data_IF_331749550962
#
_entry.id   IF_331749550962
#
_cell.length_a   1.000
_cell.length_b   1.000
_cell.length_c   1.000
_cell.angle_alpha   90.00
_cell.angle_beta   90.00
_cell.angle_gamma   90.00
#
_symmetry.space_group_name_H-M   'P 1'
#
loop_
_entity.id
_entity.type
_entity.pdbx_description
1 polymer ?
#
# COMPACT_ATOMS: atom_id res chain seq x y z
N UNK A 1 -5.48 12.04 -14.12
CA UNK A 1 -4.16 11.91 -13.87
C UNK A 1 -3.50 11.99 -14.80
N UNK A 2 -3.32 11.97 -16.25
CA UNK A 2 -2.70 12.12 -17.09
C UNK A 2 -2.74 13.44 -17.43
N UNK A 3 -3.40 14.50 -17.67
CA UNK A 3 -3.57 15.55 -17.91
C UNK A 3 -2.68 16.46 -16.68
N UNK A 4 -2.48 15.95 -15.33
CA UNK A 4 -2.12 16.52 -14.02
C UNK A 4 -0.93 16.48 -14.24
N UNK A 5 -0.37 15.28 -14.20
CA UNK A 5 0.89 14.71 -14.25
C UNK A 5 1.70 13.82 -15.10
N UNK A 6 1.98 14.37 -16.34
CA UNK A 6 2.23 13.12 -17.19
C UNK A 6 2.91 12.71 -17.44
N UNK A 7 4.45 12.98 -16.59
CA UNK A 7 5.33 11.66 -16.07
C UNK A 7 5.34 10.71 -15.43
N UNK A 8 3.89 10.48 -14.62
CA UNK A 8 3.35 9.81 -13.78
C UNK A 8 3.60 8.21 -14.76
N UNK A 9 4.40 7.50 -14.13
CA UNK A 9 4.71 6.12 -14.59
C UNK A 9 3.70 5.02 -13.51
N UNK A 10 2.81 4.30 -13.39
CA UNK A 10 2.50 3.24 -12.58
C UNK A 10 2.63 1.90 -13.24
N UNK A 11 3.22 1.04 -11.97
CA UNK A 11 3.41 -0.13 -11.85
C UNK A 11 2.77 -1.13 -11.29
N UNK A 12 2.14 -1.90 -11.88
CA UNK A 12 1.17 -2.69 -11.23
C UNK A 12 1.96 -3.98 -10.92
N UNK A 13 1.60 -4.39 -9.76
CA UNK A 13 2.52 -6.00 -9.74
C UNK A 13 1.09 -6.64 -8.86
N UNK A 14 2.05 -8.42 -9.16
CA UNK A 14 0.56 -9.44 -9.17
C UNK A 14 0.43 -9.90 -10.21
N UNK A 15 -0.21 -11.03 -9.74
CA UNK A 15 -0.67 -11.76 -11.15
C UNK A 15 -1.84 -11.83 -11.78
N UNK A 16 -1.66 -10.98 -13.20
CA UNK A 16 -3.27 -10.61 -13.82
C UNK A 16 -4.12 -11.34 -14.18
N UNK A 17 -3.30 -13.01 -14.15
CA UNK A 17 -4.15 -14.10 -14.90
C UNK A 17 -5.37 -14.48 -13.95
N UNK A 18 -5.55 -13.76 -12.62
CA UNK A 18 -6.77 -14.88 -11.59
C UNK A 18 -7.94 -14.37 -11.91
N UNK A 19 -8.24 -15.49 -11.82
CA UNK A 19 -10.32 -15.59 -12.15
C UNK A 19 -10.46 -14.24 -12.09
N UNK A 20 -10.13 -13.44 -10.77
CA UNK A 20 -10.87 -12.56 -10.89
C UNK A 20 -10.79 -10.94 -11.86
N UNK A 21 -9.48 -11.56 -12.92
CA UNK A 21 -9.01 -10.39 -13.29
C UNK A 21 -9.59 -10.79 -14.99
N UNK A 22 -10.06 -11.83 -15.15
CA UNK A 22 -10.37 -12.42 -16.56
C UNK A 22 -11.40 -11.99 -17.01
N UNK A 23 -12.35 -11.29 -16.30
CA UNK A 23 -13.99 -10.70 -16.78
C UNK A 23 -13.32 -9.10 -16.74
N UNK A 24 -11.88 -8.27 -16.37
CA UNK A 24 -11.72 -6.98 -16.91
C UNK A 24 -10.65 -7.23 -18.02
N UNK A 25 -11.16 -6.55 -18.91
CA UNK A 25 -10.57 -5.61 -20.44
C UNK A 25 -9.57 -4.55 -19.68
N UNK A 26 -8.50 -5.97 -19.53
CA UNK A 26 -7.08 -5.14 -19.58
C UNK A 26 -6.55 -4.74 -20.68
N UNK A 27 -7.13 -4.72 -22.16
CA UNK A 27 -6.75 -4.31 -23.37
C UNK A 27 -5.93 -2.81 -23.46
N UNK A 28 -7.06 -1.59 -22.84
CA UNK A 28 -6.96 -0.47 -23.09
C UNK A 28 -5.57 -0.05 -22.16
N UNK A 29 -5.99 -0.67 -20.90
CA UNK A 29 -5.05 -0.22 -19.91
C UNK A 29 -3.36 -0.72 -20.28
N UNK A 30 -3.43 -1.97 -21.05
CA UNK A 30 -1.99 -2.08 -21.47
C UNK A 30 -1.53 -1.88 -22.35
N UNK A 31 -2.56 -0.65 -23.54
CA UNK A 31 -1.76 -0.23 -24.36
C UNK A 31 -1.78 1.59 -24.14
N UNK A 32 -1.78 1.81 -22.29
CA UNK A 32 -1.57 2.97 -22.34
C UNK A 32 0.17 2.80 -21.41
N UNK A 33 1.02 3.51 -22.57
CA UNK A 33 2.88 3.11 -22.36
C UNK A 33 3.20 3.95 -20.71
N UNK A 34 2.62 4.17 -20.00
CA UNK A 34 2.78 4.47 -18.58
C UNK A 34 2.47 3.55 -17.79
N UNK A 35 1.30 3.13 -18.17
CA UNK A 35 1.11 1.72 -16.96
C UNK A 35 1.99 0.28 -17.37
N UNK A 36 2.90 0.03 -16.89
CA UNK A 36 3.37 -1.28 -16.76
C UNK A 36 2.97 -2.45 -15.60
N UNK A 37 2.52 -3.45 -16.37
CA UNK A 37 2.33 -4.89 -15.35
C UNK A 37 3.31 -5.70 -15.60
N UNK A 38 4.05 -5.46 -13.88
CA UNK A 38 5.22 -6.80 -13.59
C UNK A 38 5.24 -7.44 -13.34
N UNK A 39 3.86 -8.24 -13.23
CA UNK A 39 3.48 -9.64 -12.62
C UNK A 39 4.37 -9.88 -11.38
N UNK A 40 4.86 -11.15 -11.04
CA UNK A 40 5.15 -11.55 -10.16
C UNK A 40 6.65 -10.71 -9.33
N UNK A 41 7.48 -9.99 -8.51
CA UNK A 41 8.25 -9.66 -8.41
C UNK A 41 9.46 -10.35 -7.41
N UNK A 42 10.72 -10.36 -7.42
CA UNK A 42 11.57 -10.66 -6.06
C UNK A 42 11.14 -9.56 -5.17
N UNK A 43 11.35 -10.18 -3.72
CA UNK A 43 11.63 -8.96 -2.75
C UNK A 43 12.56 -8.01 -2.90
N UNK A 44 13.56 -7.97 -3.50
CA UNK A 44 14.57 -7.27 -3.77
C UNK A 44 14.10 -6.20 -4.73
N UNK A 45 13.07 -6.23 -5.65
CA UNK A 45 12.97 -5.88 -6.71
C UNK A 45 12.03 -5.20 -6.31
N UNK A 46 10.63 -5.39 -5.78
CA UNK A 46 9.68 -4.80 -4.34
C UNK A 46 10.35 -3.57 -4.00
N UNK A 47 11.39 -4.22 -2.91
CA UNK A 47 12.28 -2.51 -1.85
C UNK A 47 12.05 -1.59 -2.62
N UNK A 48 13.29 -1.92 -4.15
CA UNK A 48 13.55 -1.11 -4.88
C UNK A 48 12.47 -0.28 -5.45
N UNK A 49 11.12 -0.90 -5.75
CA UNK A 49 10.28 -0.33 -6.42
C UNK A 49 9.40 0.59 -5.14
N UNK A 50 9.47 -0.20 -3.87
CA UNK A 50 9.28 0.89 -2.87
C UNK A 50 9.97 1.96 -2.54
N UNK A 51 10.91 1.90 -2.83
CA UNK A 51 11.87 2.90 -2.11
C UNK A 51 12.13 4.15 -3.39
N UNK A 52 11.77 4.14 -4.13
CA UNK A 52 11.78 5.11 -5.38
C UNK A 52 10.23 5.20 -6.12
N UNK A 53 8.92 5.07 -5.45
CA UNK A 53 7.82 5.14 -5.62
C UNK A 53 7.89 6.64 -5.13
N UNK A 54 7.22 7.36 -5.49
CA UNK A 54 6.14 8.59 -5.16
C UNK A 54 4.88 7.84 -3.84
N UNK A 55 4.44 6.76 -4.15
CA UNK A 55 3.19 6.84 -3.30
C UNK A 55 3.41 4.90 -3.73
N UNK A 56 2.41 4.59 -3.08
CA UNK A 56 2.03 2.92 -3.40
C UNK A 56 0.36 3.26 -2.98
N UNK A 57 -0.52 3.07 -3.58
CA UNK A 57 -1.63 2.30 -4.06
C UNK A 57 -2.44 0.87 -3.92
N UNK A 58 -2.98 0.90 -2.69
CA UNK A 58 -3.25 -0.45 -2.26
C UNK A 58 -5.47 -0.11 -1.58
N UNK A 59 -6.19 0.01 -2.88
CA UNK A 59 -7.13 0.16 -2.82
C UNK A 59 -8.20 -1.33 -2.76
N UNK A 60 -7.78 -1.67 -1.50
CA UNK A 60 -8.57 -3.11 -0.96
C UNK A 60 -9.69 -2.89 -0.63
N UNK A 61 -10.74 -3.83 -0.85
CA UNK A 61 -12.04 -3.92 -0.47
C UNK A 61 -11.97 -4.13 1.14
N UNK A 62 -11.21 -5.68 1.19
CA UNK A 62 -11.38 -6.19 2.67
C UNK A 62 -9.55 -6.66 2.50
N UNK A 63 -9.22 -6.92 3.73
CA UNK A 63 -7.54 -7.32 4.14
C UNK A 63 -7.68 -7.49 5.74
N UNK A 64 -7.05 -8.84 5.67
CA UNK A 64 -7.05 -9.02 7.36
C UNK A 64 -6.07 -8.44 8.18
N UNK A 65 -5.29 -8.29 7.41
CA UNK A 65 -4.11 -7.17 8.09
C UNK A 65 -3.52 -5.77 7.37
N UNK A 66 -3.27 -6.31 6.13
CA UNK A 66 -2.67 -5.33 5.23
C UNK A 66 -0.75 -5.15 5.59
N UNK A 67 -0.08 -6.48 5.62
CA UNK A 67 1.41 -6.29 5.75
C UNK A 67 2.15 -5.63 4.54
N UNK A 68 1.40 -5.71 2.85
CA UNK A 68 2.20 -4.57 1.80
C UNK A 68 1.95 -3.36 2.37
N UNK A 69 1.34 -2.67 2.52
CA UNK A 69 1.06 -0.95 3.26
C UNK A 69 2.25 -1.09 4.31
N UNK A 70 2.42 -1.99 5.24
CA UNK A 70 4.00 -2.01 6.18
C UNK A 70 4.73 -1.99 5.50
N UNK A 71 4.73 -2.82 4.23
CA UNK A 71 6.09 -3.21 3.62
C UNK A 71 6.86 -1.47 3.17
N UNK A 72 5.81 -1.14 2.45
CA UNK A 72 5.95 -0.06 1.46
C UNK A 72 6.36 1.16 2.56
N UNK A 73 5.42 1.44 3.42
CA UNK A 73 6.09 2.14 4.64
C UNK A 73 7.59 1.77 5.44
N UNK A 74 8.01 1.00 5.47
CA UNK A 74 9.35 0.33 5.55
C UNK A 74 10.31 0.86 4.90
N UNK A 75 10.01 0.89 3.61
CA UNK A 75 11.14 1.32 2.30
C UNK A 75 10.84 2.83 2.26
N UNK A 76 10.00 4.10 3.13
CA UNK A 76 9.80 5.08 2.68
C UNK A 76 9.00 5.66 1.36
N UNK A 77 8.08 4.60 1.44
CA UNK A 77 7.04 4.69 0.69
C UNK A 77 5.60 5.56 1.33
N UNK A 78 5.43 6.53 0.58
CA UNK A 78 4.27 7.29 1.37
C UNK A 78 2.69 6.16 0.88
N UNK A 79 1.92 6.10 1.74
CA UNK A 79 0.77 5.08 0.99
C UNK A 79 -0.79 5.57 0.94
N UNK A 80 -1.48 5.24 0.05
CA UNK A 80 -2.82 5.71 -0.15
C UNK A 80 -3.66 4.43 -0.45
N UNK A 81 -4.33 4.36 1.12
CA UNK A 81 -5.02 3.14 0.59
C UNK A 81 -6.07 2.99 0.66
N UNK A 82 -7.44 2.33 1.41
CA UNK A 82 -9.15 2.03 1.07
C UNK A 82 -9.07 2.43 3.13
N UNK A 83 -10.19 3.07 3.37
CA UNK A 83 -10.29 2.89 4.68
C UNK A 83 -11.33 2.29 5.47
N UNK A 84 -11.88 0.45 4.88
CA UNK A 84 -11.57 -0.49 5.24
C UNK A 84 -11.29 -1.70 5.81
N UNK A 85 -11.65 -2.39 6.33
CA UNK A 85 -11.32 -3.64 7.11
C UNK A 85 -10.52 -3.59 8.27
N UNK A 86 -9.24 -3.74 8.19
CA UNK A 86 -8.28 -3.32 9.22
C UNK A 86 -7.45 -2.32 8.93
N UNK A 87 -7.36 -1.84 7.72
CA UNK A 87 -6.93 -0.92 7.04
C UNK A 87 -6.29 0.51 7.93
N UNK A 88 -7.22 0.99 8.32
CA UNK A 88 -7.66 2.10 9.24
C UNK A 88 -7.03 1.83 11.04
N UNK A 89 -6.77 0.66 11.22
CA UNK A 89 -6.35 0.35 12.58
C UNK A 89 -4.40 0.30 12.06
N UNK A 90 -4.23 -0.22 11.03
CA UNK A 90 -2.86 -0.38 10.89
C UNK A 90 -2.79 0.57 10.62
N UNK A 91 -2.82 1.49 9.29
CA UNK A 91 -2.27 2.62 9.03
C UNK A 91 -2.50 4.23 10.24
N UNK A 92 -3.81 4.73 10.45
CA UNK A 92 -4.22 5.77 11.51
C UNK A 92 -4.11 6.81 10.75
N UNK A 93 -2.76 7.96 10.97
CA UNK A 93 -2.86 8.54 9.96
C UNK A 93 -1.74 8.88 9.53
N UNK A 94 -0.90 7.80 9.29
CA UNK A 94 0.10 7.39 8.22
C UNK A 94 -0.22 7.29 7.11
N UNK A 95 -1.22 7.52 7.15
CA UNK A 95 -1.28 7.05 5.10
C UNK A 95 -2.75 7.90 4.62
N UNK A 96 -2.96 8.25 3.25
CA UNK A 96 -4.13 8.54 2.88
C UNK A 96 -5.31 7.96 2.70
N UNK A 97 -6.58 8.13 3.65
CA UNK A 97 -7.58 7.16 3.61
C UNK A 97 -8.39 7.15 2.64
N UNK A 98 -9.24 6.57 1.29
CA UNK A 98 -9.97 7.14 0.87
C UNK A 98 -11.07 6.21 1.11
N UNK A 99 -12.14 6.24 0.41
CA UNK A 99 -13.10 4.84 0.12
C UNK A 99 -12.81 4.38 -0.83
N UNK A 100 -12.88 2.69 -0.81
CA UNK A 100 -12.25 2.36 -2.34
C UNK A 100 -12.89 2.66 -3.47
N UNK A 101 -13.73 2.62 -3.76
CA UNK A 101 -14.36 3.02 -4.94
C UNK A 101 -14.75 4.58 -5.08
N UNK A 102 -13.74 5.57 -4.30
CA UNK A 102 -13.39 7.07 -4.55
C UNK A 102 -12.15 7.23 -5.43
N UNK A 103 -12.58 6.75 -6.69
CA UNK A 103 -11.52 7.13 -7.92
C UNK A 103 -10.75 8.31 -7.68
N UNK A 104 -11.83 9.26 -7.84
CA UNK A 104 -11.78 10.94 -7.98
C UNK A 104 -10.63 10.96 -6.95
N UNK A 105 -11.31 10.75 -5.36
CA UNK A 105 -10.47 10.76 -3.86
C UNK A 105 -8.91 10.52 -4.60
N UNK A 106 -8.37 9.00 -4.55
CA UNK A 106 -7.48 8.23 -4.95
C UNK A 106 -6.47 9.45 -6.07
N UNK A 107 -7.02 9.55 -7.47
CA UNK A 107 -6.53 10.25 -8.08
C UNK A 107 -6.26 11.33 -7.98
N UNK A 108 -6.84 12.07 -6.98
CA UNK A 108 -6.34 13.55 -6.34
C UNK A 108 -5.14 13.31 -5.35
N UNK A 109 -5.68 12.51 -4.59
CA UNK A 109 -4.41 11.93 -3.12
C UNK A 109 -2.87 10.98 -4.17
N UNK A 110 -2.82 10.61 -5.13
CA UNK A 110 -1.77 10.66 -6.19
C UNK A 110 -1.13 12.00 -6.49
N UNK A 111 -2.13 12.58 -7.00
CA UNK A 111 -1.77 13.87 -7.85
C UNK A 111 -0.32 14.82 -6.85
N UNK A 112 -1.43 15.10 -5.36
CA UNK A 112 -1.22 15.78 -4.59
C UNK A 112 0.36 15.28 -3.77
N UNK A 113 0.71 13.99 -3.37
CA UNK A 113 1.76 13.27 -3.21
C UNK A 113 3.03 13.16 -4.37
N UNK A 114 2.50 13.72 -5.37
CA UNK A 114 3.88 14.06 -6.67
C UNK A 114 3.95 15.52 -6.25
N UNK A 115 3.09 16.62 -6.34
CA UNK A 115 3.06 17.80 -6.37
C UNK A 115 3.86 18.31 -5.09
N UNK A 116 3.20 17.53 -4.05
CA UNK A 116 3.60 18.97 -2.93
C UNK A 116 4.67 17.74 -2.04
N UNK A 117 5.79 18.34 -2.13
CA UNK A 117 7.12 17.15 -1.63
C UNK A 117 6.83 17.33 -0.18
N UNK A 118 6.53 18.60 0.64
CA UNK A 118 6.21 18.64 1.92
C UNK A 118 5.21 17.54 2.50
N UNK A 119 4.39 17.34 1.60
CA UNK A 119 3.49 16.43 2.40
C UNK A 119 4.01 14.99 2.06
N UNK A 120 4.76 14.58 1.11
CA UNK A 120 5.28 13.45 0.86
C UNK A 120 6.36 13.20 1.73
N UNK A 121 7.20 13.64 2.45
CA UNK A 121 7.69 14.23 3.30
C UNK A 121 7.38 13.75 4.97
N UNK A 122 6.26 14.41 4.75
CA UNK A 122 5.57 13.82 6.02
C UNK A 122 5.06 12.56 6.23
N UNK A 123 4.06 12.17 5.02
CA UNK A 123 3.72 10.97 5.06
C UNK A 123 4.39 9.43 4.98
N UNK A 124 5.96 10.18 4.50
CA UNK A 124 7.71 9.18 4.88
C UNK A 124 7.25 8.55 6.52
N UNK A 125 7.87 10.08 7.06
CA UNK A 125 7.69 10.42 8.40
C UNK A 125 7.21 9.76 9.44
N UNK A 126 5.70 9.72 9.19
CA UNK A 126 4.53 9.11 9.73
C UNK A 126 4.59 7.63 9.40
N UNK A 127 5.08 6.79 8.28
CA UNK A 127 5.13 5.57 7.87
C UNK A 127 5.90 4.61 8.32
N UNK A 128 7.55 5.27 9.12
CA UNK A 128 8.61 4.97 9.45
C UNK A 128 8.07 4.92 11.26
N UNK A 129 7.35 5.64 11.22
CA UNK A 129 6.56 5.95 12.86
C UNK A 129 5.86 4.55 13.11
N UNK A 130 4.76 4.86 12.00
CA UNK A 130 3.76 3.78 11.98
C UNK A 130 4.28 2.04 12.11
N UNK A 131 5.39 2.05 11.21
CA UNK A 131 6.04 0.72 11.21
C UNK A 131 6.47 0.14 12.71
N UNK A 132 7.34 0.87 13.28
CA UNK A 132 7.72 0.63 14.57
C UNK A 132 6.67 0.09 15.74
N UNK A 133 5.96 0.04 15.81
CA UNK A 133 4.47 -0.19 16.10
C UNK A 133 4.48 -1.76 16.29
N UNK A 134 5.01 -2.44 15.29
CA UNK A 134 4.93 -3.90 14.61
C UNK A 134 5.94 -4.62 15.21
N UNK A 135 6.24 -5.18 15.63
CA UNK A 135 7.47 -6.30 16.19
C UNK A 135 7.02 -7.74 16.59
N UNK A 136 7.43 -8.63 15.50
CA UNK A 136 6.86 -9.80 15.65
C UNK A 136 7.45 -10.52 17.03
N UNK A 137 8.85 -10.33 17.78
CA UNK A 137 8.49 -10.81 18.99
C UNK A 137 8.01 -10.08 20.09
N UNK A 138 7.61 -9.08 19.68
CA UNK A 138 6.34 -8.49 21.23
C UNK A 138 5.39 -9.42 20.59
N UNK A 139 4.74 -9.11 19.36
CA UNK A 139 3.80 -10.36 18.85
C UNK A 139 3.94 -11.75 20.25
N UNK A 140 5.07 -12.37 19.57
CA UNK A 140 5.01 -13.51 19.91
C UNK A 140 5.10 -13.98 21.46
N UNK A 141 5.55 -12.62 22.02
CA UNK A 141 5.84 -12.94 23.58
C UNK A 141 3.99 -12.47 24.19
N UNK A 142 3.33 -11.51 23.89
CA UNK A 142 2.08 -11.63 23.96
C UNK A 142 1.13 -12.64 23.59
N UNK A 143 1.56 -13.49 22.85
CA UNK A 143 0.48 -14.62 22.60
C UNK A 143 1.02 -15.68 23.86
N UNK A 144 2.91 -16.09 23.86
CA UNK A 144 3.16 -17.02 24.85
C UNK A 144 2.79 -16.59 25.84
N UNK A 145 2.31 -15.54 26.68
CA UNK A 145 2.15 -15.21 28.32
C UNK A 145 0.34 -15.52 28.13
N UNK A 146 0.13 -15.39 26.91
CA UNK A 146 -1.83 -15.72 26.89
C UNK A 146 -1.68 -16.53 27.29
N UNK A 147 -0.95 -17.81 26.49
CA UNK A 147 -1.30 -19.09 26.81
C UNK A 147 -0.81 -20.00 27.51
N UNK A 148 0.50 -18.97 28.44
CA UNK A 148 0.62 -19.87 29.45
C UNK A 148 -0.30 -19.56 30.99
N UNK A 149 -1.19 -18.27 30.93
CA UNK A 149 -1.99 -18.04 31.88
C UNK A 149 -2.92 -19.16 31.55
N UNK A 150 -3.56 -19.74 30.53
CA UNK A 150 -4.62 -20.72 30.31
C UNK A 150 -4.31 -21.74 30.68
N UNK A 151 -2.89 -22.31 30.44
CA UNK A 151 -2.08 -23.62 30.68
C UNK A 151 -2.35 -23.85 32.10
N UNK A 152 -2.38 -22.67 33.15
CA UNK A 152 -1.92 -23.31 34.35
C UNK A 152 -3.60 -23.08 34.96
N UNK A 153 -4.51 -23.06 34.29
CA UNK A 153 -6.13 -22.84 34.72
C UNK A 153 -6.56 -24.39 34.91
#
# INVERSE_FOLDING_TARGET
>A
LSERVPELKMYVIGETKSRSFNDMDLSLYKKESRIKFLGRVSDVQLVKLYSNACAFIFPSFYEGFGIPVLEAQACGCPVISSNTSSLPEVLLDSAILCEPTDIQGMAKSMVTLVKEENMRNEYIRKGFINVARFDWESSCKMISDKLKCFAIS
#
